data_IF_846110842724
#
_entry.id   IF_846110842724
#
_cell.length_a   1.000
_cell.length_b   1.000
_cell.length_c   1.000
_cell.angle_alpha   90.00
_cell.angle_beta   90.00
_cell.angle_gamma   90.00
#
_symmetry.space_group_name_H-M   'P 1'
#
loop_
_entity.id
_entity.type
_entity.pdbx_description
1 polymer ?
#
# COMPACT_ATOMS: atom_id res chain seq x y z
N UNK A 1 -1.44 24.84 0.34
CA UNK A 1 -2.90 25.19 -0.27
C UNK A 1 -3.22 25.87 -2.04
N UNK A 2 -4.14 24.81 -2.07
CA UNK A 2 -4.18 25.28 -3.23
C UNK A 2 -4.76 27.11 -3.70
N UNK A 3 -3.82 27.11 -4.71
CA UNK A 3 -3.09 28.47 -4.63
C UNK A 3 -2.53 29.75 -4.01
N UNK A 4 -1.70 29.17 -3.27
CA UNK A 4 -0.74 29.54 -2.71
C UNK A 4 0.31 30.08 -3.81
N UNK A 5 1.07 31.32 -3.87
CA UNK A 5 2.68 31.49 -4.84
C UNK A 5 3.27 30.47 -4.03
N UNK A 6 4.35 30.52 -4.94
CA UNK A 6 5.67 29.79 -4.94
C UNK A 6 6.47 30.48 -3.86
N UNK A 7 6.46 31.64 -3.30
CA UNK A 7 7.22 32.42 -2.59
C UNK A 7 6.29 32.06 -0.88
N UNK A 8 5.23 32.18 -1.13
CA UNK A 8 4.10 31.98 0.23
C UNK A 8 4.40 30.33 0.50
N UNK A 9 4.76 29.16 -0.45
CA UNK A 9 4.71 28.08 0.21
C UNK A 9 6.30 27.63 0.47
N UNK A 10 7.34 28.76 0.48
CA UNK A 10 8.73 28.52 0.74
C UNK A 10 8.94 29.44 2.30
N UNK A 11 7.86 30.14 2.53
CA UNK A 11 7.95 30.74 3.76
C UNK A 11 7.24 30.18 4.79
N UNK A 12 6.39 28.90 4.03
CA UNK A 12 5.18 28.18 5.46
C UNK A 12 6.13 26.63 5.48
N UNK A 13 7.55 26.23 5.07
CA UNK A 13 7.77 25.36 5.52
C UNK A 13 8.28 25.41 7.05
N UNK A 14 7.74 24.54 7.60
CA UNK A 14 8.15 24.38 8.79
C UNK A 14 9.58 23.47 9.32
N UNK A 15 10.38 24.89 10.00
CA UNK A 15 11.63 24.41 10.25
C UNK A 15 11.74 24.12 11.78
N UNK A 16 11.55 24.67 12.69
CA UNK A 16 11.20 24.65 13.99
C UNK A 16 10.50 23.17 14.75
N UNK A 17 9.09 23.03 14.02
CA UNK A 17 8.52 21.85 14.76
C UNK A 17 9.02 20.70 14.03
N UNK A 18 9.72 20.33 12.98
CA UNK A 18 10.60 19.42 12.22
C UNK A 18 11.92 18.82 13.07
N UNK A 19 12.56 20.16 13.93
CA UNK A 19 13.76 19.98 14.30
C UNK A 19 13.76 19.74 15.80
N UNK A 20 12.27 20.18 16.23
CA UNK A 20 12.26 19.77 17.39
C UNK A 20 11.88 18.26 17.79
N UNK A 21 10.68 17.74 17.45
CA UNK A 21 10.43 16.35 17.48
C UNK A 21 11.52 15.49 17.18
N UNK A 22 12.80 15.81 15.84
CA UNK A 22 13.73 14.90 15.24
C UNK A 22 14.62 15.12 17.18
N UNK A 23 14.90 16.21 17.63
CA UNK A 23 15.45 16.23 18.72
C UNK A 23 14.79 15.22 20.01
N UNK A 24 13.52 15.48 20.33
CA UNK A 24 13.12 14.12 20.92
C UNK A 24 13.19 12.82 20.37
N UNK A 25 12.87 12.67 19.15
CA UNK A 25 12.83 11.30 18.49
C UNK A 25 14.31 10.86 18.94
N UNK A 26 15.32 11.14 18.66
CA UNK A 26 16.81 11.02 19.14
C UNK A 26 17.29 10.52 20.21
N UNK A 27 16.31 11.32 21.21
CA UNK A 27 16.80 11.02 22.95
C UNK A 27 15.27 10.15 23.33
N UNK A 28 14.86 9.10 22.10
CA UNK A 28 13.96 8.17 22.67
C UNK A 28 14.12 7.15 24.22
N UNK A 29 15.47 6.72 24.64
CA UNK A 29 15.90 6.28 25.80
C UNK A 29 14.83 7.35 26.98
N UNK A 30 14.86 8.16 27.10
CA UNK A 30 14.42 9.08 28.25
C UNK A 30 12.98 10.07 27.85
N UNK A 31 12.23 10.12 26.55
CA UNK A 31 11.48 11.09 25.97
C UNK A 31 10.44 10.18 25.09
N UNK A 32 9.09 10.37 25.64
CA UNK A 32 8.10 9.71 24.87
C UNK A 32 7.72 11.12 23.18
N UNK A 33 8.01 10.60 22.35
CA UNK A 33 7.34 11.51 21.06
C UNK A 33 6.50 10.70 20.55
N UNK A 34 5.18 11.73 20.31
CA UNK A 34 3.66 10.77 19.62
C UNK A 34 3.82 12.21 18.36
N UNK A 35 3.55 11.62 17.45
CA UNK A 35 3.46 12.58 15.75
C UNK A 35 2.10 11.93 15.34
N UNK A 36 1.46 10.86 16.14
CA UNK A 36 0.04 10.69 15.08
C UNK A 36 -1.27 10.50 16.55
N UNK A 37 -1.94 11.00 15.91
CA UNK A 37 -2.96 10.99 17.24
C UNK A 37 -3.68 9.78 17.26
N UNK A 38 -3.41 8.65 16.20
CA UNK A 38 -4.34 7.31 16.31
C UNK A 38 -3.63 6.64 17.77
N UNK A 39 -1.55 7.10 17.61
CA UNK A 39 -1.01 6.41 19.09
C UNK A 39 -1.42 7.26 20.58
N UNK A 40 -2.33 8.19 20.34
CA UNK A 40 -2.22 8.83 22.00
C UNK A 40 -3.18 7.44 22.47
N UNK A 41 -5.00 7.06 22.35
CA UNK A 41 -5.19 6.04 23.09
C UNK A 41 -4.17 4.68 23.85
N UNK A 42 -3.66 4.46 22.62
CA UNK A 42 -2.33 3.25 22.88
C UNK A 42 -1.22 3.68 24.13
N UNK A 43 -1.18 4.92 24.33
CA UNK A 43 -0.21 5.23 25.07
C UNK A 43 -0.54 5.60 26.39
N UNK A 44 -2.13 6.58 26.37
CA UNK A 44 -2.43 6.49 27.83
C UNK A 44 -2.76 5.26 28.40
N UNK A 45 -3.01 3.74 27.53
CA UNK A 45 -3.80 2.24 28.30
C UNK A 45 -1.79 2.20 28.98
N UNK A 46 -1.16 2.43 27.83
CA UNK A 46 0.34 1.72 28.45
C UNK A 46 0.32 2.45 30.02
N UNK A 47 0.70 3.24 29.64
CA UNK A 47 0.76 4.42 30.93
C UNK A 47 0.02 4.26 32.39
N UNK A 48 -1.49 4.06 31.93
CA UNK A 48 -2.24 3.77 33.16
C UNK A 48 -1.86 2.13 33.62
N UNK A 49 -1.93 1.40 32.67
CA UNK A 49 -1.02 -0.06 33.12
C UNK A 49 0.20 -0.42 33.57
N UNK A 50 1.30 0.48 33.32
CA UNK A 50 2.33 0.29 33.89
C UNK A 50 3.01 1.56 34.58
N UNK A 51 2.10 2.48 35.24
CA UNK A 51 2.68 3.63 35.46
C UNK A 51 4.37 4.40 34.78
N UNK A 52 4.25 4.07 33.26
CA UNK A 52 5.39 4.55 32.58
C UNK A 52 5.05 4.20 30.98
N UNK A 53 5.77 4.27 29.73
CA UNK A 53 5.80 3.96 28.78
C UNK A 53 7.06 3.05 28.26
N UNK A 54 7.03 1.47 27.67
CA UNK A 54 8.06 0.96 27.67
C UNK A 54 8.84 1.80 26.55
N UNK A 55 10.35 0.85 26.62
CA UNK A 55 11.65 1.13 25.78
C UNK A 55 11.07 0.49 24.25
N UNK A 56 10.41 -0.07 23.80
CA UNK A 56 10.10 -0.34 22.96
C UNK A 56 8.88 0.56 22.09
N UNK A 57 7.96 0.71 22.79
CA UNK A 57 6.86 1.88 22.76
C UNK A 57 7.61 2.93 22.16
N UNK A 58 8.30 3.55 22.86
CA UNK A 58 9.28 4.62 22.78
C UNK A 58 10.19 4.55 21.46
N UNK A 59 10.70 3.69 21.24
CA UNK A 59 11.58 3.18 19.70
C UNK A 59 10.46 3.45 18.94
N UNK A 60 9.85 2.18 18.92
CA UNK A 60 9.05 2.48 18.17
C UNK A 60 7.74 3.67 17.53
N UNK A 61 7.43 4.70 18.19
CA UNK A 61 7.38 5.91 18.57
C UNK A 61 8.52 7.18 17.74
N UNK A 62 9.47 6.88 18.55
CA UNK A 62 10.87 7.22 17.34
C UNK A 62 10.92 7.24 15.66
N UNK A 63 10.96 5.69 15.50
CA UNK A 63 10.87 5.25 14.09
C UNK A 63 9.89 6.05 13.45
N UNK A 64 8.83 6.06 13.91
CA UNK A 64 7.13 7.15 13.08
C UNK A 64 7.48 8.32 12.96
N UNK A 65 8.61 9.36 13.89
CA UNK A 65 8.63 10.27 13.83
C UNK A 65 9.65 10.66 12.63
N UNK A 66 10.81 9.77 12.22
CA UNK A 66 11.34 9.47 11.39
C UNK A 66 11.36 9.21 9.97
N UNK A 67 10.34 8.25 9.97
CA UNK A 67 9.62 8.44 8.65
C UNK A 67 8.44 9.38 8.33
N UNK A 68 7.87 10.43 9.39
CA UNK A 68 7.12 10.83 8.93
C UNK A 68 8.25 12.05 8.43
N UNK A 69 9.37 12.41 9.01
CA UNK A 69 10.22 13.85 8.68
C UNK A 69 10.40 13.38 7.41
N UNK A 70 10.68 12.01 6.56
CA UNK A 70 11.56 12.06 5.52
C UNK A 70 10.35 12.07 4.59
N UNK A 71 9.32 11.63 4.65
CA UNK A 71 8.13 12.24 3.78
C UNK A 71 7.79 13.56 3.75
N UNK A 72 7.92 14.42 4.54
CA UNK A 72 7.96 16.10 4.88
C UNK A 72 9.29 16.37 3.70
N UNK A 73 10.91 15.76 4.14
CA UNK A 73 11.29 16.14 3.16
C UNK A 73 11.34 15.70 2.22
N UNK A 74 10.78 14.84 1.52
CA UNK A 74 10.47 14.44 0.03
C UNK A 74 9.35 15.24 -0.50
N UNK A 75 8.12 15.67 0.47
CA UNK A 75 7.22 16.54 -0.17
C UNK A 75 7.53 17.92 -0.62
N UNK A 76 9.06 18.51 0.49
CA UNK A 76 9.27 19.78 0.06
C UNK A 76 10.46 19.62 -0.90
N UNK A 77 11.06 18.72 -1.27
CA UNK A 77 12.30 18.29 -2.36
C UNK A 77 11.49 18.09 -4.03
N UNK A 78 10.23 17.51 -3.57
CA UNK A 78 9.40 17.36 -5.06
C UNK A 78 8.49 18.56 -5.02
N UNK A 79 8.24 19.39 -4.27
CA UNK A 79 7.63 21.12 -4.78
C UNK A 79 8.78 21.78 -5.35
N UNK A 80 9.75 21.02 -4.38
CA UNK A 80 11.30 22.53 -5.23
C UNK A 80 11.48 22.22 -6.47
N UNK A 81 11.35 20.67 -7.21
CA UNK A 81 12.04 20.55 -8.21
C UNK A 81 11.34 20.78 -9.72
N UNK A 82 10.15 21.32 -9.24
CA UNK A 82 9.06 21.98 -10.72
C UNK A 82 8.84 20.34 -11.42
N UNK A 83 8.80 21.01 -12.72
CA UNK A 83 8.21 19.80 -13.87
C UNK A 83 9.20 18.85 -14.24
N UNK A 84 10.46 19.30 -14.29
CA UNK A 84 11.21 18.39 -14.58
C UNK A 84 12.01 17.47 -13.91
N UNK A 85 11.73 15.94 -13.72
CA UNK A 85 13.06 15.27 -13.60
C UNK A 85 12.19 13.94 -13.55
N UNK A 86 12.47 12.85 -14.35
CA UNK A 86 12.91 11.36 -14.40
C UNK A 86 12.99 10.57 -13.23
N UNK A 87 13.06 11.01 -11.76
CA UNK A 87 13.37 10.44 -11.14
C UNK A 87 11.87 10.00 -9.92
N UNK A 88 10.93 9.21 -10.23
CA UNK A 88 10.04 8.76 -9.74
C UNK A 88 10.47 8.22 -8.54
N UNK A 89 10.12 8.31 -7.17
CA UNK A 89 10.14 7.93 -5.93
C UNK A 89 8.81 7.08 -5.79
N UNK A 90 8.94 5.83 -5.28
CA UNK A 90 7.50 4.90 -5.12
C UNK A 90 7.44 4.56 -3.52
N UNK A 91 6.84 5.37 -2.75
CA UNK A 91 6.10 4.59 -1.06
C UNK A 91 5.71 3.48 -1.49
N UNK A 92 6.33 2.04 -0.76
CA UNK A 92 5.25 0.97 -0.59
C UNK A 92 4.97 0.94 0.84
N UNK A 93 3.83 0.96 1.23
CA UNK A 93 3.43 1.05 2.76
C UNK A 93 2.84 -0.48 3.39
N UNK A 94 2.68 -1.22 2.46
CA UNK A 94 2.00 -2.81 3.16
C UNK A 94 3.26 -3.70 2.05
N UNK A 95 3.20 -4.82 2.71
CA UNK A 95 4.41 -6.07 2.24
C UNK A 95 3.28 -7.34 2.45
N UNK A 96 3.17 -8.88 1.35
CA UNK A 96 2.63 -9.71 1.85
C UNK A 96 3.75 -10.80 1.58
N UNK A 97 3.87 -11.91 2.10
CA UNK A 97 5.20 -12.56 1.65
C UNK A 97 4.34 -13.34 1.08
N UNK A 98 4.94 -14.03 -0.03
CA UNK A 98 3.80 -15.31 -1.32
C UNK A 98 4.43 -16.52 -1.02
N UNK A 99 3.32 -17.11 -1.23
CA UNK A 99 4.35 -18.63 -0.57
C UNK A 99 5.22 -18.96 -1.53
N UNK A 100 5.50 -18.35 -2.78
CA UNK A 100 7.23 -18.71 -3.80
C UNK A 100 6.66 -17.68 -4.80
N UNK A 101 8.04 -17.09 -5.91
CA UNK A 101 8.03 -16.61 -6.89
C UNK A 101 7.63 -17.29 -7.90
N UNK A 102 8.19 -16.89 -9.00
CA UNK A 102 7.92 -17.52 -10.27
C UNK A 102 8.07 -19.04 -10.54
N UNK A 103 9.11 -19.24 -9.74
CA UNK A 103 9.36 -21.07 -9.69
C UNK A 103 9.34 -21.07 -7.92
N UNK A 104 9.60 -22.67 -7.16
CA UNK A 104 8.80 -22.50 -6.43
C UNK A 104 10.29 -22.56 -5.16
N UNK A 105 11.16 -22.70 -5.67
CA UNK A 105 12.57 -22.03 -4.70
C UNK A 105 12.76 -20.55 -4.64
N UNK A 106 12.25 -19.88 -5.38
CA UNK A 106 12.54 -18.25 -5.28
C UNK A 106 11.22 -17.75 -4.38
N UNK A 107 11.82 -16.94 -3.72
CA UNK A 107 11.08 -15.87 -2.47
C UNK A 107 10.12 -14.75 -3.38
N UNK A 108 9.24 -14.23 -2.85
CA UNK A 108 8.61 -13.08 -3.39
C UNK A 108 7.64 -12.74 -2.42
N UNK A 109 7.61 -11.45 -2.63
CA UNK A 109 6.70 -10.19 -2.00
C UNK A 109 5.84 -8.96 -2.65
N UNK A 110 4.91 -9.47 -2.02
CA UNK A 110 3.54 -8.50 -2.74
C UNK A 110 3.88 -7.02 -2.11
N UNK A 111 4.24 -5.87 -2.44
CA UNK A 111 4.03 -4.74 -2.19
C UNK A 111 2.63 -3.81 -2.58
N UNK A 112 2.22 -3.16 -1.92
CA UNK A 112 0.67 -2.01 -2.28
C UNK A 112 1.25 -0.80 -1.99
N UNK A 113 0.91 0.54 -2.81
CA UNK A 113 0.82 1.32 -3.02
C UNK A 113 0.19 2.40 -2.13
N UNK A 114 0.51 3.02 -1.13
CA UNK A 114 -0.67 3.87 0.27
C UNK A 114 -1.85 4.55 -0.04
N UNK A 115 -2.08 4.89 -1.55
CA UNK A 115 -3.08 5.32 -2.22
C UNK A 115 -4.09 4.78 -3.27
N UNK A 116 -3.60 3.61 -3.52
CA UNK A 116 -4.67 2.51 -4.63
C UNK A 116 -5.88 2.80 -4.42
N UNK A 117 -6.74 3.87 -4.61
CA UNK A 117 -8.05 3.88 -4.75
C UNK A 117 -8.80 2.66 -5.68
N UNK A 118 -8.12 2.06 -6.43
CA UNK A 118 -8.72 1.06 -7.41
C UNK A 118 -8.74 -0.34 -6.78
N UNK A 119 -9.83 -1.41 -7.35
CA UNK A 119 -10.07 -2.20 -7.09
C UNK A 119 -9.16 -3.09 -8.04
N UNK A 120 -8.02 -3.68 -7.70
CA UNK A 120 -7.28 -4.80 -7.70
C UNK A 120 -7.03 -5.97 -7.19
N UNK A 121 -6.16 -7.12 -7.98
CA UNK A 121 -5.77 -7.99 -7.08
C UNK A 121 -5.19 -8.31 -5.77
N UNK A 122 -4.14 -7.16 -6.12
CA UNK A 122 -3.42 -6.73 -4.37
C UNK A 122 -4.31 -6.08 -3.52
N UNK A 123 -5.30 -6.11 -3.55
CA UNK A 123 -6.07 -5.69 -2.24
C UNK A 123 -7.37 -6.38 -2.56
N UNK A 124 -7.16 -7.12 -3.03
CA UNK A 124 -8.23 -8.16 -2.97
C UNK A 124 -8.04 -9.56 -1.71
N UNK A 125 -9.44 -9.46 -0.65
CA UNK A 125 -9.59 -10.47 0.03
C UNK A 125 -9.75 -12.17 -0.34
N UNK A 126 -8.67 -12.29 1.04
CA UNK A 126 -8.72 -14.00 0.04
C UNK A 126 -9.15 -14.29 1.51
N UNK A 127 -11.08 -15.09 1.42
CA UNK A 127 -11.86 -15.61 1.56
C UNK A 127 -11.50 -16.77 2.34
N UNK A 128 -10.74 -17.82 1.54
CA UNK A 128 -10.62 -19.05 1.60
C UNK A 128 -9.49 -19.55 0.58
N UNK A 129 -8.86 -20.56 0.84
CA UNK A 129 -7.56 -21.29 0.64
C UNK A 129 -6.25 -21.15 1.00
N UNK A 130 -5.20 -21.57 0.01
CA UNK A 130 -4.08 -21.40 0.46
C UNK A 130 -3.18 -19.92 0.10
N UNK A 131 -2.07 -19.45 0.38
CA UNK A 131 -1.54 -18.23 0.25
C UNK A 131 -0.99 -18.41 -1.34
N UNK A 132 -1.23 -17.09 -1.88
CA UNK A 132 -0.60 -16.83 -3.46
C UNK A 132 0.62 -17.16 -3.63
N UNK A 133 1.00 -17.26 -4.62
CA UNK A 133 1.72 -17.65 -5.68
C UNK A 133 2.20 -16.22 -6.80
N UNK A 134 3.34 -15.98 -6.83
CA UNK A 134 3.46 -15.16 -7.90
C UNK A 134 2.46 -15.00 -9.22
N UNK A 135 2.81 -16.55 -9.55
CA UNK A 135 1.98 -16.91 -10.42
C UNK A 135 0.28 -17.06 -10.14
N UNK A 136 -0.17 -16.70 -9.01
CA UNK A 136 -1.93 -16.75 -9.00
C UNK A 136 -1.60 -15.41 -9.14
N UNK A 137 -0.94 -14.77 -8.82
CA UNK A 137 -1.38 -13.04 -8.49
C UNK A 137 -1.11 -12.57 -9.94
N UNK A 138 -0.35 -12.88 -10.98
CA UNK A 138 -0.63 -12.74 -12.48
C UNK A 138 -1.52 -13.49 -13.15
N UNK A 139 -1.88 -14.53 -12.96
CA UNK A 139 -2.95 -15.10 -13.82
C UNK A 139 -4.23 -14.50 -13.28
N UNK A 140 -4.47 -14.71 -11.95
CA UNK A 140 -6.03 -13.43 -11.47
C UNK A 140 -5.81 -12.04 -11.85
N UNK A 141 -4.65 -11.44 -12.04
CA UNK A 141 -4.65 -9.99 -12.77
C UNK A 141 -5.03 -10.13 -14.22
N UNK A 142 -4.62 -10.98 -14.78
CA UNK A 142 -4.57 -10.64 -16.45
C UNK A 142 -6.15 -11.23 -16.38
N UNK A 143 -6.65 -11.87 -15.50
CA UNK A 143 -8.10 -12.15 -15.64
C UNK A 143 -9.30 -11.12 -14.83
N UNK A 144 -8.85 -10.62 -14.10
CA UNK A 144 -9.37 -9.54 -13.51
C UNK A 144 -9.03 -8.14 -14.77
N UNK A 145 -8.38 -8.15 -15.35
CA UNK A 145 -8.20 -6.79 -16.30
C UNK A 145 -9.03 -6.99 -17.77
N UNK A 146 -8.85 -7.96 -18.23
CA UNK A 146 -9.50 -8.32 -19.21
C UNK A 146 -11.28 -8.66 -18.67
N UNK A 147 -11.95 -9.06 -17.94
CA UNK A 147 -13.65 -9.34 -17.30
C UNK A 147 -13.34 -7.43 -17.40
N UNK A 148 -13.10 -7.11 -16.77
CA UNK A 148 -13.42 -5.57 -16.62
C UNK A 148 -13.77 -4.50 -17.67
N UNK A 149 -12.99 -5.30 -19.48
CA UNK A 149 -13.87 -4.74 -20.18
C UNK A 149 -14.82 -5.08 -20.90
N UNK A 150 -15.74 -5.95 -19.98
CA UNK A 150 -17.19 -6.19 -20.61
C UNK A 150 -18.05 -5.51 -19.68
N UNK A 151 -19.47 -5.37 -20.70
CA UNK A 151 -20.01 -4.75 -19.59
C UNK A 151 -20.99 -5.52 -19.20
N UNK A 152 -21.39 -6.26 -19.89
CA UNK A 152 -22.35 -7.14 -19.91
C UNK A 152 -21.85 -8.83 -18.92
N UNK A 153 -22.54 -9.94 -18.10
CA UNK A 153 -21.82 -10.75 -17.42
C UNK A 153 -20.41 -11.74 -18.48
N UNK A 154 -19.57 -11.54 -18.04
CA UNK A 154 -18.31 -12.15 -18.71
C UNK A 154 -17.68 -13.23 -17.83
N UNK A 155 -16.80 -13.85 -18.62
CA UNK A 155 -15.93 -15.30 -18.04
C UNK A 155 -14.40 -14.87 -18.71
N UNK A 156 -13.71 -14.88 -17.84
CA UNK A 156 -12.30 -15.08 -18.82
C UNK A 156 -11.40 -16.16 -17.83
N UNK A 157 -10.74 -17.26 -18.68
CA UNK A 157 -9.68 -18.21 -18.11
C UNK A 157 -8.76 -17.79 -18.81
N UNK A 158 -7.40 -17.65 -18.23
CA UNK A 158 -6.40 -17.59 -17.82
C UNK A 158 -5.16 -18.56 -17.81
N UNK A 159 -4.17 -18.40 -18.50
CA UNK A 159 -3.04 -19.40 -18.57
C UNK A 159 -1.40 -18.90 -18.80
N UNK A 160 -0.58 -18.62 -17.83
CA UNK A 160 0.50 -18.28 -18.14
C UNK A 160 0.09 -16.38 -18.26
N UNK A 161 -0.59 -15.95 -17.40
CA UNK A 161 -0.77 -14.19 -17.87
C UNK A 161 -1.37 -13.91 -19.02
N UNK A 162 -1.76 -15.15 -20.16
CA UNK A 162 -2.69 -15.03 -20.98
C UNK A 162 -4.16 -15.39 -21.06
N UNK A 163 -5.39 -14.84 -21.48
CA UNK A 163 -6.55 -15.18 -21.73
C UNK A 163 -6.68 -16.67 -22.95
N UNK A 164 -6.71 -17.31 -22.60
CA UNK A 164 -7.26 -18.78 -23.34
C UNK A 164 -8.87 -18.87 -23.37
N UNK A 165 -9.42 -18.43 -22.86
CA UNK A 165 -11.13 -18.29 -23.08
C UNK A 165 -11.61 -17.14 -22.81
N UNK A 166 -12.66 -16.70 -23.47
CA UNK A 166 -13.42 -15.80 -22.87
C UNK A 166 -14.72 -15.55 -23.31
N UNK A 167 -15.83 -15.08 -22.64
CA UNK A 167 -17.10 -15.74 -22.88
C UNK A 167 -17.87 -14.32 -22.39
N UNK A 168 -18.61 -13.53 -23.10
CA UNK A 168 -19.84 -12.60 -22.40
C UNK A 168 -21.35 -13.37 -22.93
N UNK A 169 -21.78 -13.33 -21.87
CA UNK A 169 -24.22 -13.40 -22.46
C UNK A 169 -24.33 -12.48 -21.47
N UNK A 170 -25.79 -12.42 -21.96
CA UNK A 170 -26.92 -11.74 -21.23
C UNK A 170 -27.34 -11.60 -19.96
N UNK A 171 -26.68 -12.43 -19.55
CA UNK A 171 -27.46 -13.62 -18.10
C UNK A 171 -26.24 -14.49 -17.33
N UNK A 172 -25.64 -14.41 -16.51
CA UNK A 172 -24.69 -15.25 -15.53
C UNK A 172 -25.16 -16.99 -16.00
N UNK A 173 -26.59 -17.34 -15.76
CA UNK A 173 -26.92 -18.80 -16.47
C UNK A 173 -26.67 -18.95 -17.55
N UNK A 174 -26.96 -17.97 -18.96
CA UNK A 174 -26.14 -18.75 -20.35
C UNK A 174 -24.71 -18.63 -19.96
N UNK A 175 -24.29 -17.72 -19.72
CA UNK A 175 -23.04 -17.63 -19.64
C UNK A 175 -22.40 -18.92 -18.71
N UNK A 176 -22.99 -19.60 -17.77
CA UNK A 176 -22.55 -20.97 -17.18
C UNK A 176 -23.27 -22.09 -17.65
N UNK A 177 -23.85 -22.09 -19.08
CA UNK A 177 -24.38 -22.88 -19.92
C UNK A 177 -23.09 -22.84 -21.09
N UNK A 178 -22.44 -21.59 -21.10
CA UNK A 178 -21.27 -21.91 -22.30
C UNK A 178 -19.75 -23.32 -22.05
N UNK A 179 -19.47 -22.91 -20.31
CA UNK A 179 -18.79 -23.40 -20.06
C UNK A 179 -19.12 -25.34 -19.67
N UNK A 180 -20.66 -25.37 -19.67
CA UNK A 180 -20.80 -27.11 -19.37
C UNK A 180 -21.04 -27.14 -20.69
N UNK A 181 -20.98 -26.99 -22.04
CA UNK A 181 -21.09 -27.62 -23.16
C UNK A 181 -19.91 -27.50 -24.01
N UNK A 182 -18.99 -27.67 -23.49
CA UNK A 182 -17.70 -27.78 -24.08
C UNK A 182 -16.53 -28.72 -23.14
N UNK A 183 -16.96 -29.80 -22.96
CA UNK A 183 -15.82 -30.65 -22.33
C UNK A 183 -14.48 -30.63 -23.28
N UNK A 184 -13.37 -30.16 -22.64
CA UNK A 184 -11.98 -30.24 -23.62
C UNK A 184 -11.95 -31.31 -22.75
#
# INVERSE_FOLDING_TARGET
KKGSSFEDAIENIDIGGPTMIRAAAKNFKDVVVVCNPNDYSHIIREWDENNGISYETRKNLSQKVFALMANYNKSISDYLKGEVQDIHSYNFSSNVNLRYGENPHQNATLFTFDNLKNKNIANAEIIQGKELSYNNIVDADAAWECVREFSNPACVIVKHANPCGVAEAKSINELSLIHISEPT
#
